data_IF_596630055543
#
_entry.id   IF_596630055543
#
_cell.length_a   1.000
_cell.length_b   1.000
_cell.length_c   1.000
_cell.angle_alpha   90.00
_cell.angle_beta   90.00
_cell.angle_gamma   90.00
#
_symmetry.space_group_name_H-M   'P 1'
#
loop_
_entity.id
_entity.type
_entity.pdbx_description
1 polymer ?
#
# COMPACT_ATOMS: atom_id res chain seq x y z
N UNK A 1 38.09 -23.44 23.95
CA UNK A 1 37.15 -24.48 23.79
C UNK A 1 36.26 -23.09 24.04
N UNK A 2 35.17 -23.32 22.47
CA UNK A 2 34.23 -22.36 22.40
C UNK A 2 32.77 -22.61 23.32
N UNK A 3 32.47 -21.83 24.10
CA UNK A 3 30.83 -21.42 23.98
C UNK A 3 30.19 -20.14 23.99
N UNK A 4 30.05 -19.63 22.71
CA UNK A 4 29.14 -18.53 22.36
C UNK A 4 27.75 -19.40 22.21
N UNK A 5 27.23 -18.54 23.47
CA UNK A 5 25.51 -18.80 23.51
C UNK A 5 25.33 -17.43 23.30
N UNK A 6 24.94 -16.78 22.06
CA UNK A 6 23.59 -15.79 21.96
C UNK A 6 22.73 -16.33 22.13
N UNK A 7 22.16 -15.63 23.81
CA UNK A 7 20.81 -15.88 23.49
C UNK A 7 20.19 -14.76 22.56
N UNK A 8 19.39 -15.15 21.46
CA UNK A 8 18.36 -14.56 20.93
C UNK A 8 17.26 -14.54 21.50
N UNK A 9 16.91 -13.81 22.37
CA UNK A 9 15.85 -13.46 23.00
C UNK A 9 15.17 -12.77 21.97
N UNK A 10 13.95 -13.50 22.02
CA UNK A 10 12.42 -12.98 21.09
C UNK A 10 11.73 -12.29 21.98
N UNK A 11 12.34 -10.92 21.90
CA UNK A 11 11.43 -9.67 22.22
C UNK A 11 9.91 -9.37 21.25
N UNK A 12 9.05 -10.38 20.98
CA UNK A 12 7.80 -10.63 21.06
C UNK A 12 7.18 -9.68 22.08
N UNK A 13 6.67 -8.38 21.69
CA UNK A 13 6.00 -7.28 22.08
C UNK A 13 5.49 -6.22 21.74
N UNK A 14 4.54 -5.82 21.08
CA UNK A 14 3.92 -4.84 20.57
C UNK A 14 2.09 -4.57 20.37
N UNK A 15 1.49 -6.00 20.79
CA UNK A 15 0.37 -5.90 20.66
C UNK A 15 -0.04 -4.52 21.65
N UNK A 16 -0.59 -3.88 21.01
CA UNK A 16 -1.70 -2.40 21.25
C UNK A 16 -2.07 -1.70 20.49
N UNK A 17 -2.41 -2.13 19.57
CA UNK A 17 -3.69 -0.77 18.92
C UNK A 17 -4.86 -1.28 17.97
N UNK A 18 -6.09 -1.39 18.22
CA UNK A 18 -6.73 -1.98 18.32
C UNK A 18 -7.17 -2.53 16.82
N UNK A 19 -7.72 -3.45 16.13
CA UNK A 19 -8.10 -4.25 15.26
C UNK A 19 -6.93 -5.38 14.79
N UNK A 20 -5.94 -5.93 14.90
CA UNK A 20 -5.42 -7.41 14.45
C UNK A 20 -6.52 -8.36 14.31
N UNK A 21 -7.50 -8.29 13.39
CA UNK A 21 -7.81 -9.55 12.74
C UNK A 21 -6.74 -10.65 12.44
N UNK A 22 -6.36 -11.62 13.66
CA UNK A 22 -5.53 -12.44 13.47
C UNK A 22 -5.06 -12.41 12.22
N UNK A 23 -4.04 -12.09 11.41
CA UNK A 23 -3.43 -12.93 10.42
C UNK A 23 -3.52 -14.45 10.36
N UNK A 24 -4.41 -14.95 10.14
CA UNK A 24 -4.75 -16.82 9.97
C UNK A 24 -5.05 -17.20 8.79
N UNK A 25 -4.62 -18.23 8.31
CA UNK A 25 -4.70 -19.19 7.24
C UNK A 25 -5.44 -20.26 7.74
N UNK A 26 -6.18 -21.18 6.80
CA UNK A 26 -6.49 -22.71 7.25
C UNK A 26 -5.74 -23.41 6.93
N UNK A 27 -4.50 -23.07 6.71
CA UNK A 27 -3.26 -23.80 7.05
C UNK A 27 -2.24 -23.41 7.86
N UNK A 28 -1.54 -23.55 9.06
CA UNK A 28 -0.94 -23.54 9.64
C UNK A 28 0.67 -22.61 9.36
N UNK A 29 0.94 -23.89 8.18
CA UNK A 29 1.89 -22.97 7.13
C UNK A 29 1.63 -22.10 6.88
N UNK A 30 0.77 -21.95 5.78
CA UNK A 30 0.33 -20.49 5.37
C UNK A 30 0.19 -19.90 6.51
N UNK A 31 0.00 -19.48 7.30
CA UNK A 31 -0.17 -19.00 8.22
C UNK A 31 1.05 -17.94 8.82
N UNK A 32 2.22 -19.00 9.11
CA UNK A 32 3.48 -18.80 9.56
C UNK A 32 3.77 -17.76 8.33
N UNK A 33 4.03 -18.35 7.02
CA UNK A 33 4.54 -17.68 6.04
C UNK A 33 3.86 -16.02 5.72
N UNK A 34 2.76 -15.98 6.26
CA UNK A 34 1.90 -14.75 5.97
C UNK A 34 2.48 -13.98 6.89
N UNK A 35 2.71 -14.16 8.28
CA UNK A 35 3.33 -13.16 9.56
C UNK A 35 4.89 -12.74 8.89
N UNK A 36 5.39 -13.94 8.64
CA UNK A 36 7.05 -13.53 7.87
C UNK A 36 6.61 -12.42 6.73
N UNK A 37 5.84 -12.68 5.94
CA UNK A 37 5.61 -11.58 5.04
C UNK A 37 5.04 -10.21 5.45
N UNK A 38 4.26 -10.10 5.75
CA UNK A 38 4.03 -9.21 6.76
C UNK A 38 5.08 -8.41 7.15
N UNK A 39 5.72 -8.81 7.87
CA UNK A 39 6.79 -8.37 8.75
C UNK A 39 8.05 -7.74 7.29
N UNK A 40 8.29 -8.29 6.69
CA UNK A 40 8.83 -8.49 5.33
C UNK A 40 8.70 -7.26 4.44
N UNK A 41 7.35 -7.17 3.89
CA UNK A 41 6.58 -6.36 3.23
C UNK A 41 5.99 -5.08 3.80
N UNK A 42 5.54 -5.13 4.94
CA UNK A 42 4.95 -4.00 5.23
C UNK A 42 5.10 -3.17 6.25
N UNK A 43 5.58 -1.93 6.19
CA UNK A 43 6.02 -1.23 6.99
C UNK A 43 4.92 -0.42 8.29
N UNK A 44 5.49 -0.55 9.15
CA UNK A 44 4.85 -1.03 10.90
C UNK A 44 4.61 0.51 11.07
N UNK A 45 2.82 1.05 11.53
CA UNK A 45 2.81 2.08 11.81
C UNK A 45 3.79 3.01 12.99
N UNK A 46 4.11 4.42 12.35
CA UNK A 46 5.14 4.91 13.57
C UNK A 46 5.97 5.10 13.09
N UNK A 47 6.68 3.93 11.86
CA UNK A 47 8.14 4.09 11.30
C UNK A 47 8.70 4.93 10.96
N UNK A 48 9.33 5.57 11.15
CA UNK A 48 10.25 7.11 10.47
C UNK A 48 10.26 7.11 9.06
N UNK A 49 10.20 7.53 8.01
CA UNK A 49 10.63 7.81 7.19
C UNK A 49 12.20 8.54 6.52
N UNK A 50 11.87 8.00 4.76
CA UNK A 50 12.92 9.28 5.09
C UNK A 50 12.69 10.97 4.53
N UNK A 51 11.58 10.67 4.12
CA UNK A 51 11.06 12.14 3.86
C UNK A 51 10.26 12.86 5.13
N UNK A 52 10.54 12.43 6.24
CA UNK A 52 10.47 12.92 7.92
C UNK A 52 8.78 13.18 8.25
N UNK A 53 7.86 12.10 7.63
CA UNK A 53 6.31 12.19 8.22
C UNK A 53 6.07 10.28 8.47
N UNK A 54 6.11 10.07 9.49
CA UNK A 54 6.02 8.84 10.27
C UNK A 54 4.93 7.90 9.40
N UNK A 55 4.75 6.87 9.19
CA UNK A 55 3.95 5.84 8.80
C UNK A 55 3.08 6.04 9.41
N UNK A 56 1.55 6.97 8.79
CA UNK A 56 0.52 6.49 9.57
C UNK A 56 -1.50 6.47 8.59
N UNK A 57 -2.08 6.03 8.36
CA UNK A 57 -3.06 5.96 7.42
C UNK A 57 -4.10 7.53 7.72
N UNK A 58 -3.22 8.45 9.23
CA UNK A 58 -3.73 9.98 9.49
C UNK A 58 -3.02 11.12 8.15
N UNK A 59 -2.67 10.30 7.60
CA UNK A 59 -1.65 10.98 6.86
C UNK A 59 -1.96 11.01 5.13
N UNK A 60 -3.13 9.98 4.96
CA UNK A 60 -4.11 10.09 3.59
C UNK A 60 -4.53 11.47 2.95
N UNK A 61 -5.55 11.81 4.31
CA UNK A 61 -5.97 13.05 4.04
C UNK A 61 -4.83 14.34 3.80
N UNK A 62 -4.15 14.09 4.35
CA UNK A 62 -2.66 15.03 4.20
C UNK A 62 -2.60 15.46 2.63
N UNK A 63 -1.91 13.54 2.15
CA UNK A 63 -1.76 13.84 1.30
C UNK A 63 -2.33 14.02 0.47
N UNK A 64 -3.49 13.51 -0.49
CA UNK A 64 -4.60 14.17 -0.72
C UNK A 64 -4.81 15.76 -1.03
N UNK A 65 -5.22 16.54 0.51
CA UNK A 65 -4.67 17.96 -0.04
C UNK A 65 -3.71 18.28 -0.84
N UNK A 66 -2.38 17.51 -0.69
CA UNK A 66 -1.21 18.00 -1.84
C UNK A 66 -1.67 17.26 -3.21
N UNK A 67 -1.99 16.62 -3.04
CA UNK A 67 -2.48 16.08 -4.84
C UNK A 67 -3.55 17.18 -5.42
N UNK A 68 -4.34 17.90 -4.25
CA UNK A 68 -5.47 19.13 -5.03
C UNK A 68 -4.53 20.32 -5.21
N UNK A 69 -3.46 20.72 -3.94
CA UNK A 69 -3.18 21.74 -4.43
C UNK A 69 -1.98 22.35 -4.78
N UNK A 70 -0.76 21.13 -5.00
CA UNK A 70 0.71 21.50 -5.50
C UNK A 70 0.18 21.20 -7.01
N UNK A 71 0.59 22.29 -7.59
CA UNK A 71 0.58 21.94 -9.35
C UNK A 71 2.17 22.08 -9.91
N UNK A 72 2.61 21.24 -10.43
CA UNK A 72 4.47 21.00 -10.27
C UNK A 72 4.47 21.59 -11.97
N UNK A 73 5.51 22.19 -11.86
CA UNK A 73 6.24 22.93 -13.19
C UNK A 73 6.39 21.29 -14.31
N UNK A 74 6.96 21.75 -15.42
CA UNK A 74 6.94 20.59 -16.38
C UNK A 74 7.91 19.73 -16.23
N UNK A 75 9.41 19.95 -15.58
CA UNK A 75 10.33 19.35 -15.21
C UNK A 75 10.42 18.32 -13.86
N UNK A 76 9.12 19.29 -13.19
CA UNK A 76 9.06 18.58 -12.19
C UNK A 76 7.99 17.42 -12.23
N UNK A 77 7.02 17.73 -13.32
CA UNK A 77 5.99 16.50 -13.92
C UNK A 77 6.45 15.39 -14.41
N UNK A 78 7.70 15.98 -15.54
CA UNK A 78 9.15 14.78 -15.63
C UNK A 78 9.72 13.91 -14.96
N UNK A 79 10.07 14.53 -14.24
CA UNK A 79 10.75 13.67 -13.05
C UNK A 79 9.66 12.98 -12.44
N UNK A 80 8.52 13.40 -11.78
CA UNK A 80 7.53 12.44 -11.11
C UNK A 80 6.43 11.34 -12.05
N UNK A 81 6.43 11.53 -13.77
CA UNK A 81 6.22 10.68 -14.65
C UNK A 81 7.40 9.52 -14.31
N UNK A 82 9.13 9.92 -14.81
CA UNK A 82 9.98 8.92 -14.55
C UNK A 82 9.64 7.89 -13.31
N UNK A 83 9.77 8.86 -12.11
CA UNK A 83 9.67 8.25 -10.95
C UNK A 83 8.89 6.99 -10.57
N UNK A 84 7.44 7.08 -11.50
CA UNK A 84 6.51 6.40 -10.72
C UNK A 84 5.75 5.11 -12.46
N UNK A 85 6.97 5.69 -13.77
CA UNK A 85 6.66 5.03 -14.57
C UNK A 85 6.00 3.27 -14.69
N UNK A 86 6.81 2.87 -14.02
CA UNK A 86 7.20 1.56 -13.34
C UNK A 86 6.52 1.34 -11.95
N UNK A 87 5.75 2.04 -11.50
CA UNK A 87 5.69 1.52 -9.82
C UNK A 87 3.58 0.86 -10.20
N UNK A 88 3.74 -0.90 -9.92
CA UNK A 88 2.69 -1.14 -9.80
C UNK A 88 1.84 -0.49 -9.05
N UNK A 89 0.63 -0.55 -9.39
CA UNK A 89 -0.63 -0.16 -8.52
C UNK A 89 -1.73 -1.00 -8.36
N UNK A 90 -2.26 -1.27 -6.69
CA UNK A 90 -3.08 -2.16 -6.58
C UNK A 90 -4.23 -1.03 -6.51
N UNK A 91 -5.57 -1.54 -7.17
CA UNK A 91 -5.85 -2.93 -7.53
C UNK A 91 -5.76 -3.22 -9.13
N UNK A 92 -5.40 -2.42 -10.27
CA UNK A 92 -5.05 -2.27 -11.34
C UNK A 92 -4.28 -2.92 -11.45
N UNK A 93 -3.94 -3.88 -11.45
CA UNK A 93 -3.33 -5.58 -11.87
C UNK A 93 -1.67 -4.52 -12.37
N UNK A 94 -1.31 -4.78 -13.83
CA UNK A 94 -0.57 -4.32 -14.29
C UNK A 94 -0.34 -3.09 -14.92
N UNK A 95 -1.12 -2.23 -14.44
CA UNK A 95 -1.50 -0.61 -14.50
C UNK A 95 -0.56 0.12 -13.40
N UNK A 96 0.44 0.99 -14.15
CA UNK A 96 0.86 2.19 -13.29
C UNK A 96 0.60 3.13 -12.38
N UNK A 97 0.70 3.55 -11.35
CA UNK A 97 -0.07 3.98 -10.98
C UNK A 97 -0.71 5.49 -11.59
N UNK A 98 0.04 5.59 -12.77
CA UNK A 98 -0.34 6.89 -13.97
C UNK A 98 -1.44 6.94 -14.25
N UNK A 99 -1.62 5.28 -15.02
CA UNK A 99 -2.54 5.23 -15.29
C UNK A 99 -4.11 4.09 -14.31
N UNK A 100 -3.44 4.15 -13.11
CA UNK A 100 -5.28 3.71 -12.36
C UNK A 100 -5.85 4.49 -11.58
N UNK A 101 -6.55 4.92 -11.27
CA UNK A 101 -7.76 4.25 -11.83
C UNK A 101 -8.61 5.36 -13.13
N UNK A 102 -7.63 5.32 -14.39
CA UNK A 102 -8.81 5.59 -15.72
C UNK A 102 -9.36 4.85 -16.45
N UNK A 103 -10.74 5.05 -15.79
CA UNK A 103 -11.44 4.53 -17.14
C UNK A 103 -11.79 5.22 -18.10
N UNK A 104 -11.74 4.16 -19.30
CA UNK A 104 -12.27 5.18 -20.50
C UNK A 104 -12.70 6.80 -20.61
N UNK A 105 -13.19 7.05 -19.89
CA UNK A 105 -13.66 8.45 -19.60
C UNK A 105 -12.76 8.92 -18.23
N UNK A 106 -11.83 10.09 -18.59
CA UNK A 106 -10.80 10.54 -18.23
C UNK A 106 -11.39 11.27 -17.29
N UNK A 107 -12.22 11.14 -16.37
CA UNK A 107 -12.97 11.87 -14.93
C UNK A 107 -12.11 11.64 -13.85
N UNK A 108 -11.38 13.21 -14.19
CA UNK A 108 -10.14 12.93 -12.64
C UNK A 108 -11.01 13.16 -11.18
N UNK A 109 -12.58 12.66 -11.40
CA UNK A 109 -13.48 12.75 -9.78
C UNK A 109 -13.15 10.70 -9.40
N UNK A 110 -12.48 10.13 -10.80
CA UNK A 110 -12.61 8.59 -10.13
C UNK A 110 -11.41 7.95 -9.77
N UNK A 111 -10.26 8.96 -9.64
CA UNK A 111 -8.81 8.52 -8.92
C UNK A 111 -9.13 8.40 -7.36
N UNK A 112 -9.16 6.83 -6.88
CA UNK A 112 -9.52 6.64 -5.44
C UNK A 112 -8.62 6.91 -4.46
N UNK A 113 -8.73 7.40 -3.48
CA UNK A 113 -8.50 8.50 -2.24
C UNK A 113 -7.24 7.36 -2.45
N UNK A 114 -6.70 6.44 -2.50
CA UNK A 114 -5.12 5.62 -2.20
C UNK A 114 -4.56 6.31 -3.47
N UNK A 115 -4.79 6.30 -4.04
CA UNK A 115 -3.97 6.99 -5.41
C UNK A 115 -3.74 8.02 -5.40
N UNK A 116 -4.66 8.97 -5.28
CA UNK A 116 -4.59 10.27 -4.92
C UNK A 116 -3.52 10.38 -3.52
N UNK A 117 -3.65 9.97 -2.46
CA UNK A 117 -2.72 9.99 -1.82
C UNK A 117 -1.32 9.59 -1.82
N UNK A 118 -0.98 8.89 -2.61
CA UNK A 118 0.28 8.31 -2.96
C UNK A 118 0.60 9.51 -4.50
N UNK A 119 0.17 10.04 -4.72
CA UNK A 119 0.27 10.55 -6.37
C UNK A 119 0.23 12.23 -5.52
N UNK A 120 -0.25 12.99 -4.70
CA UNK A 120 -0.21 13.52 -3.48
C UNK A 120 0.89 13.94 -2.76
N UNK A 121 1.30 12.85 -2.29
CA UNK A 121 2.58 13.03 -1.33
C UNK A 121 4.01 12.72 -2.49
N UNK A 122 4.19 11.89 -3.90
CA UNK A 122 5.22 12.20 -4.98
C UNK A 122 4.68 13.47 -5.46
N UNK A 123 3.92 14.60 -5.49
CA UNK A 123 4.20 16.07 -6.08
C UNK A 123 4.77 16.92 -4.65
N UNK A 124 4.58 16.41 -3.67
CA UNK A 124 5.54 17.34 -2.45
C UNK A 124 6.31 17.08 -2.26
N UNK A 125 7.42 15.30 -2.13
CA UNK A 125 8.33 14.90 -2.72
C UNK A 125 9.31 15.97 -3.58
N UNK A 126 8.67 15.84 -4.61
CA UNK A 126 9.09 16.11 -5.71
C UNK A 126 9.40 17.73 -5.63
N UNK A 127 8.14 18.68 -5.70
CA UNK A 127 7.95 20.06 -5.81
C UNK A 127 8.64 20.93 -4.00
N UNK A 128 8.52 20.17 -3.18
CA UNK A 128 9.23 20.58 -1.80
C UNK A 128 10.21 20.14 -1.20
N UNK A 129 10.60 18.48 -1.28
CA UNK A 129 11.76 17.72 -0.92
C UNK A 129 12.50 18.04 -1.73
N UNK A 130 12.62 18.29 -3.05
CA UNK A 130 13.50 18.24 -4.16
C UNK A 130 14.25 16.78 -4.84
N UNK A 131 13.27 15.41 -4.55
CA UNK A 131 13.93 14.22 -4.05
C UNK A 131 13.87 13.73 -5.70
N UNK A 132 15.17 13.28 -5.71
CA UNK A 132 15.47 12.25 -6.92
C UNK A 132 14.05 11.32 -7.67
N UNK A 133 14.16 10.93 -8.98
CA UNK A 133 13.46 9.93 -9.10
C UNK A 133 13.50 8.72 -8.60
N UNK A 134 14.80 8.21 -8.11
CA UNK A 134 14.57 7.15 -7.51
C UNK A 134 14.39 7.23 -5.93
N UNK A 135 14.31 8.15 -5.06
CA UNK A 135 13.97 8.62 -3.45
C UNK A 135 12.53 8.50 -3.94
N UNK A 136 11.66 9.25 -4.63
CA UNK A 136 10.21 9.23 -5.28
C UNK A 136 9.60 8.06 -5.47
N UNK A 137 10.18 7.36 -5.87
CA UNK A 137 9.92 5.98 -6.27
C UNK A 137 9.65 5.19 -4.69
N UNK A 138 10.78 5.38 -4.04
CA UNK A 138 11.05 4.38 -2.88
C UNK A 138 10.05 5.33 -1.82
N UNK A 139 9.75 6.40 -1.88
CA UNK A 139 9.11 6.65 -0.46
C UNK A 139 7.42 6.39 -0.77
N UNK A 140 7.19 6.34 -2.62
CA UNK A 140 6.07 6.03 -2.88
C UNK A 140 5.40 4.68 -2.59
N UNK A 141 6.17 4.32 -3.26
CA UNK A 141 6.30 2.18 -3.16
C UNK A 141 6.12 1.60 -1.57
N UNK A 142 6.65 2.41 -0.51
CA UNK A 142 6.66 2.16 0.92
C UNK A 142 5.31 2.87 1.06
N UNK A 143 4.92 3.52 0.96
CA UNK A 143 3.64 4.38 1.03
C UNK A 143 2.24 3.38 0.65
N UNK A 144 2.77 3.12 -0.64
CA UNK A 144 1.81 2.04 -1.46
C UNK A 144 2.06 0.56 -0.46
N UNK A 145 2.83 -0.07 0.18
CA UNK A 145 3.10 -1.17 0.53
C UNK A 145 2.01 -1.18 1.93
N UNK A 146 2.27 0.05 3.12
CA UNK A 146 1.42 0.06 3.95
C UNK A 146 -0.30 0.64 3.81
N UNK A 147 -0.40 1.01 2.72
CA UNK A 147 -2.19 1.77 2.58
C UNK A 147 -2.26 0.34 2.17
N UNK A 148 -1.91 -0.42 1.01
CA UNK A 148 -2.25 -1.42 0.05
C UNK A 148 -1.51 -2.33 1.22
N UNK A 149 -1.68 -2.95 1.91
CA UNK A 149 -0.91 -3.82 2.44
C UNK A 149 -1.32 -5.29 2.19
N UNK A 150 -2.80 -5.62 1.95
CA UNK A 150 -3.36 -6.81 1.92
C UNK A 150 -2.99 -7.14 0.51
N UNK A 151 -3.03 -6.30 -0.49
CA UNK A 151 -2.54 -6.81 -1.83
C UNK A 151 -1.24 -7.12 -1.92
N UNK A 152 -0.57 -6.57 -1.10
CA UNK A 152 0.94 -7.19 -1.00
C UNK A 152 0.97 -8.39 -0.69
N UNK A 153 0.66 -8.39 0.17
CA UNK A 153 0.45 -9.82 1.33
C UNK A 153 -0.39 -10.90 0.33
N UNK A 154 -1.35 -10.62 -0.54
CA UNK A 154 -2.14 -11.82 -1.93
C UNK A 154 -0.80 -11.96 -2.92
N UNK A 155 -0.22 -10.72 -3.27
CA UNK A 155 0.39 -11.26 -4.56
C UNK A 155 1.49 -12.11 -3.64
N UNK A 156 2.07 -11.58 -2.72
CA UNK A 156 3.66 -12.56 -2.43
C UNK A 156 2.89 -14.21 -1.81
N UNK A 157 1.80 -14.41 -1.03
CA UNK A 157 1.25 -15.42 -1.30
C UNK A 157 0.83 -16.17 -2.48
N UNK A 158 0.41 -15.87 -3.17
CA UNK A 158 -0.04 -16.33 -5.14
C UNK A 158 1.01 -16.42 -5.26
N UNK A 159 2.16 -15.87 -5.27
CA UNK A 159 3.67 -15.80 -6.26
C UNK A 159 4.13 -17.63 -5.38
N UNK A 160 4.15 -17.87 -4.24
CA UNK A 160 4.31 -18.97 -3.62
C UNK A 160 3.69 -20.12 -3.50
N UNK A 161 2.54 -19.94 -4.40
CA UNK A 161 1.51 -20.95 -4.64
C UNK A 161 0.36 -21.30 -3.95
N UNK A 162 0.39 -20.63 -2.71
CA UNK A 162 -0.74 -20.48 -1.92
C UNK A 162 -1.94 -19.25 -2.07
N UNK A 163 -3.10 -20.08 -2.21
CA UNK A 163 -4.59 -19.72 -2.25
C UNK A 163 -4.40 -18.22 -1.40
N UNK A 164 -4.67 -16.55 -1.60
CA UNK A 164 -4.83 -15.64 -0.62
C UNK A 164 -5.73 -15.53 0.50
N UNK A 165 -6.97 -16.21 -0.09
CA UNK A 165 -8.33 -16.43 -0.05
C UNK A 165 -8.66 -17.34 1.48
N UNK A 166 -7.63 -18.11 1.51
CA UNK A 166 -7.62 -19.20 2.44
C UNK A 166 -7.31 -18.53 3.76
N UNK A 167 -6.30 -17.20 3.79
CA UNK A 167 -5.98 -15.94 4.76
C UNK A 167 -7.01 -15.11 4.56
N UNK A 168 -8.33 -15.20 4.43
CA UNK A 168 -9.19 -13.79 4.12
C UNK A 168 -8.47 -12.83 3.51
N UNK A 169 -7.39 -12.92 2.87
CA UNK A 169 -6.86 -12.00 1.62
C UNK A 169 -7.86 -11.76 0.43
N UNK A 170 -7.51 -10.45 -0.58
CA UNK A 170 -8.29 -10.25 -1.84
C UNK A 170 -7.84 -11.11 -2.81
N UNK A 171 -8.07 -12.13 -3.71
CA UNK A 171 -7.52 -12.31 -4.84
C UNK A 171 -7.83 -10.89 -5.85
N UNK A 172 -8.42 -10.13 -5.67
CA UNK A 172 -8.65 -9.34 -6.55
C UNK A 172 -8.93 -7.82 -5.70
N UNK A 173 -8.74 -6.71 -5.90
CA UNK A 173 -8.69 -5.69 -5.12
C UNK A 173 -9.72 -4.72 -5.64
N UNK A 174 -10.66 -4.01 -5.04
CA UNK A 174 -11.39 -2.92 -5.83
C UNK A 174 -10.91 -1.83 -4.97
N UNK A 175 -10.85 -0.72 -5.57
CA UNK A 175 -10.71 0.46 -4.87
C UNK A 175 -12.09 0.80 -4.36
N UNK A 176 -12.60 0.73 -3.08
CA UNK A 176 -14.00 1.45 -2.56
C UNK A 176 -13.64 3.27 -2.45
N UNK A 177 -14.63 3.97 -2.50
CA UNK A 177 -14.48 5.19 -2.33
C UNK A 177 -15.16 5.45 -1.14
N UNK A 178 -14.74 6.32 -0.35
CA UNK A 178 -15.10 6.68 1.28
C UNK A 178 -13.84 6.93 2.07
N UNK A 179 -14.42 7.38 2.88
CA UNK A 179 -13.05 8.34 3.84
C UNK A 179 -12.05 7.26 4.66
N UNK A 180 -10.95 6.56 4.13
CA UNK A 180 -10.25 6.05 5.14
C UNK A 180 -9.99 6.50 5.93
N UNK A 181 -9.45 7.27 6.53
CA UNK A 181 -9.10 7.97 8.04
C UNK A 181 -10.65 7.52 8.74
N UNK A 182 -11.22 7.50 8.63
CA UNK A 182 -12.60 6.63 9.12
C UNK A 182 -13.16 5.45 8.96
N UNK A 183 -12.42 4.79 8.12
CA UNK A 183 -12.57 3.41 8.14
C UNK A 183 -13.68 2.98 6.76
N UNK A 184 -14.09 4.13 6.10
CA UNK A 184 -15.40 3.78 5.53
C UNK A 184 -15.04 4.14 4.04
N UNK A 185 -13.49 3.75 3.54
CA UNK A 185 -13.03 3.79 2.30
C UNK A 185 -11.79 2.57 2.49
N UNK A 186 -11.59 1.83 1.30
CA UNK A 186 -10.80 0.67 1.46
C UNK A 186 -10.20 0.29 0.16
N UNK A 187 -9.26 -0.42 -0.03
CA UNK A 187 -9.69 -1.66 -0.98
C UNK A 187 -10.14 -2.40 -0.35
N UNK A 188 -11.75 -2.58 -0.80
CA UNK A 188 -12.47 -3.56 -0.28
C UNK A 188 -11.99 -5.41 -1.46
N UNK A 189 -12.52 -5.99 -0.41
CA UNK A 189 -12.40 -7.25 -0.89
C UNK A 189 -13.23 -7.37 -1.91
N UNK A 190 -13.07 -8.01 -3.03
CA UNK A 190 -14.24 -8.49 -3.52
C UNK A 190 -13.96 -9.91 -3.55
N UNK A 191 -14.61 -10.67 -2.86
CA UNK A 191 -14.41 -12.37 -3.49
C UNK A 191 -15.08 -12.63 -4.19
N UNK A 192 -15.01 -13.28 -5.64
CA UNK A 192 -15.59 -13.67 -6.66
C UNK A 192 -16.80 -14.17 -6.69
N UNK A 193 -17.56 -14.31 -5.78
CA UNK A 193 -18.93 -14.60 -5.35
C UNK A 193 -19.84 -13.41 -5.57
N UNK A 194 -19.37 -12.18 -6.17
CA UNK A 194 -20.39 -10.86 -6.69
C UNK A 194 -20.40 -11.28 -7.99
N UNK A 195 -19.80 -12.07 -8.89
CA UNK A 195 -19.83 -11.86 -10.37
C UNK A 195 -21.69 -12.76 -11.00
N UNK A 196 -22.46 -12.80 -9.62
CA UNK A 196 -24.13 -13.24 -10.06
C UNK A 196 -24.36 -12.72 -9.17
N UNK A 197 -25.11 -11.54 -9.75
CA UNK A 197 -26.23 -10.51 -9.31
C UNK A 197 -26.51 -9.36 -9.56
N UNK A 198 -26.51 -9.35 -11.47
CA UNK A 198 -26.75 -8.22 -11.74
C UNK A 198 -28.09 -8.62 -12.88
N UNK A 199 -28.76 -8.25 -12.40
CA UNK A 199 -30.13 -8.43 -13.49
C UNK A 199 -30.48 -7.36 -12.81
#
# INVERSE_FOLDING_TARGET
RVKNAVLVGALVLCFAIGGAAELSCKDPAATELLRELYVQLIPFPGTQTTYGIPISLWNVKRFISWYNSITLAPQEAALLRQALAELPVPPCGHASILTCCRGEKRELEKVCELVRSALGLAKWLVHVKRFSAAEVRSAVDQWLHFVFSSYYLSEALAARGIDPTSCGLPVVGVCVRGDYAAGQGGCEVVSESRKKGGG
#
